data_IF_104164147110
#
_entry.id   IF_104164147110
#
_cell.length_a   1.000
_cell.length_b   1.000
_cell.length_c   1.000
_cell.angle_alpha   90.00
_cell.angle_beta   90.00
_cell.angle_gamma   90.00
#
_symmetry.space_group_name_H-M   'P 1'
#
loop_
_entity.id
_entity.type
_entity.pdbx_description
1 polymer ?
#
# COMPACT_ATOMS: atom_id res chain seq x y z
N UNK A 1 -28.49 -9.83 -10.32
CA UNK A 1 -27.58 -9.15 -9.26
C UNK A 1 -27.34 -7.77 -10.12
N UNK A 2 -28.12 -6.74 -9.45
CA UNK A 2 -27.15 -5.45 -10.10
C UNK A 2 -25.85 -5.39 -9.09
N UNK A 3 -24.75 -5.23 -10.05
CA UNK A 3 -23.30 -4.50 -9.32
C UNK A 3 -23.43 -3.54 -8.27
N UNK A 4 -22.89 -3.88 -7.21
CA UNK A 4 -22.70 -2.46 -6.24
C UNK A 4 -22.01 -1.20 -6.77
N UNK A 5 -22.70 0.43 -6.90
CA UNK A 5 -22.51 1.31 -7.67
C UNK A 5 -21.01 1.59 -7.21
N UNK A 6 -20.21 1.24 -6.12
CA UNK A 6 -18.61 1.64 -5.28
C UNK A 6 -17.85 0.27 -5.93
N UNK A 7 -18.59 -0.64 -6.29
CA UNK A 7 -17.84 -1.92 -6.38
C UNK A 7 -16.48 -1.11 -7.62
N UNK A 8 -15.67 -2.21 -7.66
CA UNK A 8 -14.22 -1.58 -8.97
C UNK A 8 -14.73 -2.72 -10.00
N UNK A 9 -14.62 -1.43 -10.86
CA UNK A 9 -15.28 -1.79 -12.19
C UNK A 9 -14.60 -3.01 -13.15
N UNK A 10 -13.20 -3.35 -12.85
CA UNK A 10 -11.94 -3.47 -13.23
C UNK A 10 -12.13 -5.21 -13.25
N UNK A 11 -11.52 -5.89 -14.06
CA UNK A 11 -11.46 -7.11 -13.78
C UNK A 11 -9.40 -6.98 -13.09
N UNK A 12 -9.51 -8.28 -12.24
CA UNK A 12 -8.55 -8.32 -11.06
C UNK A 12 -7.58 -9.98 -11.86
N UNK A 13 -6.27 -9.99 -11.72
CA UNK A 13 -5.20 -8.94 -11.61
C UNK A 13 -4.92 -8.19 -12.31
N UNK A 14 -4.45 -6.75 -11.80
CA UNK A 14 -4.20 -5.98 -12.89
C UNK A 14 -2.67 -5.82 -13.45
N UNK A 15 -3.03 -5.70 -14.81
CA UNK A 15 -1.53 -5.43 -15.75
C UNK A 15 -0.94 -4.73 -15.27
N UNK A 16 0.39 -4.83 -15.28
CA UNK A 16 2.11 -3.92 -14.78
C UNK A 16 1.12 -2.69 -15.39
N UNK A 17 0.79 -2.27 -16.13
CA UNK A 17 0.95 -1.36 -17.06
C UNK A 17 -1.00 -0.49 -17.29
N UNK A 18 -1.39 -1.18 -16.10
CA UNK A 18 -2.57 -0.57 -16.10
C UNK A 18 -2.98 0.82 -15.96
N UNK A 19 -3.71 1.50 -16.62
CA UNK A 19 -4.01 2.65 -16.35
C UNK A 19 -5.34 3.30 -16.71
N UNK A 20 -6.74 1.97 -16.67
CA UNK A 20 -7.69 2.41 -17.55
C UNK A 20 -8.56 3.48 -16.20
N UNK A 21 -8.12 3.13 -14.98
CA UNK A 21 -9.03 4.03 -13.50
C UNK A 21 -8.12 5.24 -13.28
N UNK A 22 -8.02 6.72 -13.29
CA UNK A 22 -7.24 7.73 -12.99
C UNK A 22 -6.83 8.31 -11.85
N UNK A 23 -8.38 6.97 -10.81
CA UNK A 23 -7.90 7.05 -8.89
C UNK A 23 -6.82 5.94 -8.83
N UNK A 24 -6.36 4.74 -9.91
CA UNK A 24 -5.55 3.94 -9.63
C UNK A 24 -4.42 4.49 -8.71
N UNK A 25 -4.30 3.66 -7.68
CA UNK A 25 -3.21 3.73 -7.28
C UNK A 25 -2.42 2.34 -6.46
N UNK A 26 -1.20 2.24 -7.61
CA UNK A 26 -0.70 0.68 -7.69
C UNK A 26 -0.25 0.60 -6.06
N UNK A 27 -0.53 -0.71 -5.53
CA UNK A 27 0.00 -1.29 -4.41
C UNK A 27 0.11 -2.69 -4.93
N UNK A 28 1.57 -3.20 -4.41
CA UNK A 28 1.77 -4.77 -4.57
C UNK A 28 0.67 -5.63 -3.58
N UNK A 29 0.51 -6.66 -3.68
CA UNK A 29 -0.25 -7.79 -2.88
C UNK A 29 0.75 -8.60 -2.91
N UNK A 30 1.44 -9.32 -1.86
CA UNK A 30 1.16 -11.00 -1.90
C UNK A 30 0.43 -12.14 -1.34
N UNK A 31 -0.33 -12.70 -2.23
CA UNK A 31 -0.96 -13.69 -1.67
C UNK A 31 -0.45 -14.99 -1.12
N UNK A 32 -0.83 -15.32 0.15
CA UNK A 32 -0.41 -16.44 0.76
C UNK A 32 -1.40 -17.23 0.85
N UNK A 33 -1.00 -19.03 1.28
CA UNK A 33 -2.26 -19.85 1.18
C UNK A 33 -2.60 -19.54 3.07
N UNK A 34 -3.36 -20.41 3.38
CA UNK A 34 -3.46 -20.73 4.57
C UNK A 34 -2.66 -21.12 5.59
N UNK A 35 -1.59 -21.79 4.66
CA UNK A 35 -0.59 -22.30 5.74
C UNK A 35 1.05 -20.95 5.22
N UNK A 36 0.81 -20.13 4.99
CA UNK A 36 1.38 -18.53 4.57
C UNK A 36 2.63 -19.39 3.81
N UNK A 37 2.39 -19.93 2.67
CA UNK A 37 2.73 -19.85 1.44
C UNK A 37 2.55 -19.28 0.54
N UNK A 38 3.46 -18.56 -0.31
CA UNK A 38 3.58 -17.69 -1.25
C UNK A 38 2.72 -18.31 -2.44
N UNK A 39 1.40 -17.82 -2.73
CA UNK A 39 0.94 -18.01 -4.11
C UNK A 39 1.09 -17.38 -5.37
N UNK A 40 1.65 -15.89 -4.54
CA UNK A 40 1.90 -15.40 -5.99
C UNK A 40 1.66 -13.71 -6.05
N UNK A 41 2.26 -12.63 -6.60
CA UNK A 41 2.61 -10.95 -6.34
C UNK A 41 1.47 -10.87 -7.39
N UNK A 42 0.24 -9.94 -6.91
CA UNK A 42 -0.85 -9.55 -8.14
C UNK A 42 -0.33 -7.77 -7.55
N UNK A 43 -0.81 -7.15 -8.43
CA UNK A 43 -1.19 -5.43 -8.64
C UNK A 43 -2.62 -5.15 -7.90
N UNK A 44 -2.84 -4.23 -6.83
CA UNK A 44 -4.20 -4.07 -6.90
C UNK A 44 -3.94 -2.85 -6.87
N UNK A 45 -5.22 -1.84 -6.24
CA UNK A 45 -5.26 -0.67 -5.76
C UNK A 45 -5.13 -0.55 -4.78
N UNK A 46 -4.62 0.78 -4.02
CA UNK A 46 -5.00 1.13 -2.71
C UNK A 46 -6.23 1.80 -1.96
N UNK A 47 -6.77 1.95 -2.59
CA UNK A 47 -8.44 2.02 -2.53
C UNK A 47 -9.13 0.86 -2.61
N UNK A 48 -8.64 -0.40 -2.95
CA UNK A 48 -9.53 -1.52 -2.79
C UNK A 48 -9.68 -1.92 -1.17
N UNK A 49 -11.21 -2.01 -1.02
CA UNK A 49 -11.62 -2.92 0.45
C UNK A 49 -12.72 -3.45 -0.02
N UNK A 50 -12.90 -4.69 0.85
CA UNK A 50 -13.82 -5.60 1.00
C UNK A 50 -15.44 -5.04 2.17
N UNK A 51 -15.96 -5.19 1.16
CA UNK A 51 -17.46 -5.08 1.82
C UNK A 51 -18.48 -6.35 1.67
N UNK A 52 -19.27 -6.64 2.60
CA UNK A 52 -20.24 -7.59 2.83
C UNK A 52 -20.89 -6.96 2.20
N UNK A 53 -22.08 -7.97 0.78
CA UNK A 53 -23.16 -7.80 0.03
C UNK A 53 -24.28 -7.54 1.17
N UNK A 54 -25.36 -6.41 0.55
CA UNK A 54 -26.08 -5.70 1.41
C UNK A 54 -27.29 -7.20 1.42
N UNK A 55 -27.79 -7.45 2.65
CA UNK A 55 -28.93 -8.56 2.21
C UNK A 55 -28.60 -9.77 2.33
N UNK A 56 -26.97 -10.35 2.65
CA UNK A 56 -26.42 -11.36 2.46
C UNK A 56 -26.02 -12.22 3.53
N UNK A 57 -25.96 -13.04 4.66
CA UNK A 57 -25.25 -13.63 5.48
C UNK A 57 -23.68 -14.12 5.10
N UNK A 58 -23.60 -14.41 3.87
CA UNK A 58 -22.01 -14.72 3.27
C UNK A 58 -22.29 -14.64 1.98
N UNK A 59 -21.35 -13.02 2.01
CA UNK A 59 -21.37 -12.44 0.56
C UNK A 59 -20.29 -11.85 0.95
N UNK A 60 -19.15 -11.24 0.22
CA UNK A 60 -18.51 -9.83 0.22
C UNK A 60 -17.96 -9.80 -1.85
N UNK A 61 -17.79 -8.63 -1.90
CA UNK A 61 -17.23 -7.87 -2.93
C UNK A 61 -16.19 -6.65 -2.78
N UNK A 62 -15.57 -6.67 -4.22
CA UNK A 62 -14.33 -5.66 -3.65
C UNK A 62 -15.15 -4.36 -4.19
N UNK A 63 -14.62 -3.47 -3.51
CA UNK A 63 -15.85 -2.30 -3.36
C UNK A 63 -14.29 -1.05 -3.78
N UNK A 64 -14.58 -0.02 -3.99
CA UNK A 64 -13.33 1.03 -3.84
C UNK A 64 -13.59 2.01 -2.38
N UNK A 65 -12.68 2.27 -2.06
CA UNK A 65 -13.01 3.10 -0.68
C UNK A 65 -13.43 4.75 -1.22
N UNK A 66 -12.71 5.45 -2.43
CA UNK A 66 -13.57 6.43 -2.91
C UNK A 66 -15.00 6.54 -3.33
N UNK A 67 -15.59 5.41 -2.92
CA UNK A 67 -17.43 5.22 -3.80
C UNK A 67 -17.06 4.71 -5.16
N UNK A 68 -18.20 5.35 -5.14
CA UNK A 68 -19.02 5.26 -6.94
C UNK A 68 -17.87 5.91 -8.16
N UNK A 69 -18.28 5.74 -9.06
CA UNK A 69 -17.50 6.54 -10.37
C UNK A 69 -17.46 7.95 -10.10
N UNK A 70 -18.45 8.85 -9.95
CA UNK A 70 -18.52 10.19 -9.91
C UNK A 70 -17.83 10.48 -8.31
N UNK A 71 -17.36 9.54 -7.46
CA UNK A 71 -17.02 9.95 -5.55
C UNK A 71 -15.58 9.63 -6.77
N UNK A 72 -15.21 8.75 -7.11
CA UNK A 72 -13.73 8.99 -7.86
C UNK A 72 -12.75 10.00 -8.85
N UNK A 73 -13.99 10.27 -9.64
CA UNK A 73 -13.85 11.64 -10.37
C UNK A 73 -13.09 13.03 -9.76
N UNK A 74 -14.00 12.85 -9.16
CA UNK A 74 -14.14 14.03 -7.54
C UNK A 74 -12.66 14.28 -6.67
N UNK A 75 -12.58 13.38 -6.89
CA UNK A 75 -11.31 12.34 -6.02
C UNK A 75 -10.27 12.89 -6.87
N UNK A 76 -10.16 12.83 -8.33
CA UNK A 76 -9.22 12.86 -9.23
C UNK A 76 -8.70 14.08 -9.12
N UNK A 77 -9.62 14.94 -9.39
CA UNK A 77 -9.87 16.52 -9.60
C UNK A 77 -9.38 17.04 -8.22
N UNK A 78 -9.77 16.82 -6.95
CA UNK A 78 -9.35 17.05 -5.66
C UNK A 78 -7.40 17.27 -5.70
N UNK A 79 -6.94 15.73 -6.37
CA UNK A 79 -5.49 16.02 -6.06
C UNK A 79 -4.64 16.21 -7.61
N UNK A 80 -5.31 16.65 -7.97
CA UNK A 80 -4.83 16.94 -9.33
C UNK A 80 -3.95 15.34 -10.41
N UNK A 81 -5.03 15.65 -11.31
CA UNK A 81 -4.01 14.26 -12.16
C UNK A 81 -2.59 14.29 -12.54
N UNK A 82 -2.02 15.75 -12.94
CA UNK A 82 -0.68 15.36 -13.00
C UNK A 82 0.03 15.12 -12.05
N UNK A 83 -0.37 15.63 -10.72
CA UNK A 83 0.34 15.26 -9.75
C UNK A 83 0.37 13.31 -9.33
N UNK A 84 -0.67 13.24 -9.49
CA UNK A 84 -1.04 11.67 -9.37
C UNK A 84 -0.41 10.85 -10.67
N UNK A 85 0.26 11.58 -11.57
CA UNK A 85 0.80 10.48 -12.10
C UNK A 85 2.24 11.05 -12.06
N UNK A 86 2.71 11.97 -11.46
CA UNK A 86 4.09 11.63 -10.83
C UNK A 86 4.75 11.05 -10.01
N UNK A 87 3.15 10.97 -8.92
CA UNK A 87 3.52 10.11 -7.59
C UNK A 87 3.35 8.52 -8.01
N UNK A 88 2.36 8.31 -8.68
CA UNK A 88 2.96 7.07 -9.78
C UNK A 88 4.28 6.33 -10.19
N UNK A 89 4.81 7.68 -11.00
CA UNK A 89 6.08 7.50 -11.52
C UNK A 89 7.40 7.00 -10.56
N UNK A 90 6.91 7.79 -9.56
CA UNK A 90 7.82 7.70 -8.14
C UNK A 90 7.42 6.85 -7.81
N UNK A 91 6.39 5.98 -7.19
CA UNK A 91 6.04 5.22 -6.81
C UNK A 91 6.47 3.62 -7.45
N UNK A 92 6.43 4.13 -9.16
CA UNK A 92 7.28 2.80 -9.62
C UNK A 92 8.44 2.63 -9.45
N UNK A 93 9.41 3.56 -9.66
CA UNK A 93 10.81 3.82 -9.80
C UNK A 93 11.02 3.65 -8.44
N UNK A 94 10.64 3.37 -6.97
CA UNK A 94 11.00 2.79 -5.73
C UNK A 94 10.70 1.38 -5.51
N UNK A 95 9.27 1.02 -6.28
CA UNK A 95 9.34 -0.55 -6.39
C UNK A 95 10.34 -1.37 -7.16
N UNK A 96 11.05 -0.61 -7.63
CA UNK A 96 12.09 -0.99 -8.63
C UNK A 96 13.02 -1.19 -7.96
N UNK A 97 13.46 0.48 -7.79
CA UNK A 97 14.95 0.22 -7.03
C UNK A 97 14.70 -0.48 -5.41
N UNK A 98 13.63 -1.20 -5.00
CA UNK A 98 13.69 -1.87 -3.72
C UNK A 98 13.41 -3.30 -4.16
N UNK A 99 12.60 -3.93 -5.12
CA UNK A 99 12.59 -4.62 -5.70
C UNK A 99 13.00 -6.25 -4.93
N UNK A 100 14.44 -6.51 -4.84
CA UNK A 100 15.29 -7.35 -4.20
C UNK A 100 14.84 -7.64 -3.02
N UNK A 101 15.09 -6.41 -2.61
CA UNK A 101 15.17 -6.92 -0.26
C UNK A 101 13.57 -6.56 -0.07
N UNK A 102 12.31 -5.82 -0.84
CA UNK A 102 11.52 -6.18 -0.62
C UNK A 102 10.70 -7.58 -0.91
N UNK A 103 11.17 -8.45 -1.75
CA UNK A 103 11.00 -10.19 -2.25
C UNK A 103 11.73 -10.68 -0.73
N UNK A 104 12.79 -10.37 -0.41
CA UNK A 104 13.51 -11.13 0.69
C UNK A 104 13.09 -10.47 1.99
N UNK A 105 12.02 -9.62 2.27
CA UNK A 105 11.73 -9.33 3.37
C UNK A 105 10.41 -10.17 3.63
N UNK A 106 9.49 -10.24 2.21
CA UNK A 106 8.54 -11.21 2.58
C UNK A 106 8.59 -12.52 2.59
N UNK A 107 9.83 -13.03 2.30
CA UNK A 107 10.23 -14.79 2.01
C UNK A 107 10.71 -14.58 3.73
N UNK A 108 11.16 -13.39 4.43
CA UNK A 108 11.28 -13.65 6.02
C UNK A 108 10.05 -13.54 6.98
N UNK A 109 9.16 -12.86 6.04
CA UNK A 109 8.26 -12.92 6.76
C UNK A 109 7.17 -13.70 6.95
N UNK A 110 6.54 -14.42 5.68
CA UNK A 110 6.48 -15.87 6.03
C UNK A 110 6.82 -16.71 6.65
N UNK A 111 8.46 -17.05 6.77
CA UNK A 111 8.89 -18.35 7.89
C UNK A 111 8.74 -17.86 9.06
N UNK A 112 8.72 -16.04 9.66
CA UNK A 112 8.17 -16.26 10.42
C UNK A 112 6.92 -16.38 11.02
N UNK A 113 5.93 -16.05 10.26
CA UNK A 113 4.19 -16.28 10.63
C UNK A 113 4.46 -18.62 10.37
N UNK A 114 5.27 -19.01 9.61
CA UNK A 114 4.79 -20.47 9.75
C UNK A 114 6.00 -21.03 10.97
N UNK A 115 7.10 -20.22 11.28
CA UNK A 115 7.53 -20.73 12.70
C UNK A 115 6.59 -20.21 14.03
N UNK A 116 5.53 -18.90 13.97
CA UNK A 116 5.08 -18.52 15.20
C UNK A 116 3.98 -19.78 15.16
N UNK A 117 2.99 -20.16 13.91
CA UNK A 117 1.93 -21.41 14.02
C UNK A 117 2.42 -22.65 14.10
N UNK A 118 3.79 -22.84 13.97
CA UNK A 118 4.18 -24.48 14.32
C UNK A 118 4.93 -24.49 15.73
N UNK A 119 4.71 -23.20 16.96
CA UNK A 119 4.89 -22.95 18.27
C UNK A 119 6.66 -22.45 18.09
N UNK A 120 7.27 -22.72 17.31
CA UNK A 120 8.55 -22.40 16.69
C UNK A 120 9.09 -20.79 16.95
N UNK A 121 10.44 -20.65 18.06
CA UNK A 121 10.68 -19.46 17.80
C UNK A 121 11.36 -18.72 16.65
N UNK A 122 10.54 -17.65 16.40
CA UNK A 122 10.64 -16.40 15.25
C UNK A 122 11.39 -15.33 15.18
N UNK A 123 12.66 -15.54 16.15
CA UNK A 123 13.46 -14.32 16.74
C UNK A 123 14.29 -14.20 15.60
N UNK A 124 14.98 -15.34 15.04
CA UNK A 124 16.07 -15.10 13.75
C UNK A 124 15.03 -14.94 12.54
N UNK A 125 13.91 -14.87 11.82
CA UNK A 125 13.01 -14.44 10.85
C UNK A 125 13.52 -12.77 11.25
N UNK A 126 12.84 -12.39 12.72
CA UNK A 126 12.59 -11.47 12.77
C UNK A 126 13.91 -10.53 13.01
N UNK A 127 14.95 -10.93 13.26
CA UNK A 127 15.90 -9.79 13.11
C UNK A 127 16.64 -10.08 12.38
N UNK A 128 16.36 -10.55 10.69
CA UNK A 128 16.46 -10.71 9.45
C UNK A 128 15.92 -9.64 9.06
N UNK A 129 14.35 -9.83 9.56
CA UNK A 129 13.29 -8.49 8.83
C UNK A 129 14.10 -7.27 9.31
N UNK A 130 14.58 -7.04 10.37
CA UNK A 130 14.81 -5.66 11.03
C UNK A 130 16.56 -5.21 9.99
N UNK A 131 16.89 -6.15 9.23
CA UNK A 131 18.34 -5.83 8.91
C UNK A 131 18.05 -5.83 7.44
N UNK A 132 17.11 -6.09 6.53
CA UNK A 132 16.59 -6.26 5.46
C UNK A 132 15.40 -4.67 5.27
N UNK A 133 14.87 -4.26 6.43
CA UNK A 133 14.16 -3.18 7.05
C UNK A 133 15.15 -1.72 6.94
N UNK A 134 16.87 -1.69 7.25
CA UNK A 134 17.21 -1.17 7.18
C UNK A 134 17.88 -0.92 5.58
N UNK A 135 18.44 -2.03 5.07
CA UNK A 135 18.83 -2.18 3.33
C UNK A 135 17.67 -1.59 2.69
N UNK A 136 15.95 -1.44 2.92
CA UNK A 136 15.21 -1.48 2.51
C UNK A 136 15.26 0.58 2.54
N UNK A 137 15.02 0.90 3.97
CA UNK A 137 15.74 2.11 4.32
C UNK A 137 16.93 2.99 3.15
N UNK A 138 17.72 1.96 3.54
CA UNK A 138 19.27 2.77 2.55
C UNK A 138 18.62 2.59 0.91
N UNK A 139 18.07 2.00 0.18
CA UNK A 139 17.77 1.79 -0.91
C UNK A 139 16.66 2.94 -1.45
N UNK A 140 15.75 2.79 -0.79
CA UNK A 140 14.50 4.06 -0.87
C UNK A 140 15.12 5.20 -0.56
N UNK A 141 16.28 5.34 0.23
CA UNK A 141 16.56 7.29 0.52
C UNK A 141 17.73 7.30 -0.70
N UNK A 142 18.56 6.66 -0.98
CA UNK A 142 19.09 6.85 -2.11
C UNK A 142 18.33 7.29 -3.31
N UNK A 143 17.03 6.47 -3.87
CA UNK A 143 16.17 7.02 -4.84
C UNK A 143 15.15 8.24 -4.45
N UNK A 144 14.72 8.49 -3.43
CA UNK A 144 14.68 9.66 -3.32
C UNK A 144 15.23 11.16 -2.80
N UNK A 145 16.75 10.88 -3.17
CA UNK A 145 17.67 11.81 -2.50
C UNK A 145 17.80 12.45 -4.23
N UNK A 146 17.86 11.17 -5.08
CA UNK A 146 17.90 11.36 -6.60
C UNK A 146 16.54 12.14 -7.39
N UNK A 147 15.67 11.83 -6.62
CA UNK A 147 14.38 12.05 -7.08
C UNK A 147 13.16 14.06 -6.24
N UNK A 148 14.71 14.49 -5.38
CA UNK A 148 14.63 15.54 -4.58
C UNK A 148 13.71 16.63 -5.00
N UNK A 149 14.12 17.02 -6.30
CA UNK A 149 13.53 18.35 -7.08
C UNK A 149 12.37 18.25 -7.64
N UNK A 150 11.82 16.76 -8.04
CA UNK A 150 10.58 16.22 -8.72
C UNK A 150 9.87 15.84 -7.53
N UNK A 151 10.27 15.32 -6.21
CA UNK A 151 9.39 15.34 -4.95
C UNK A 151 8.87 16.88 -3.97
N UNK A 152 9.45 17.79 -4.46
CA UNK A 152 9.89 19.27 -3.71
C UNK A 152 8.50 19.30 -4.35
N UNK A 153 8.59 19.55 -5.65
CA UNK A 153 7.62 20.07 -6.72
C UNK A 153 6.13 19.26 -6.73
N UNK A 154 5.99 18.01 -6.31
CA UNK A 154 4.85 16.95 -5.81
C UNK A 154 4.24 17.49 -3.82
N UNK A 155 5.29 18.17 -3.30
CA UNK A 155 4.81 18.21 -2.12
C UNK A 155 5.25 17.07 -1.28
N UNK A 156 6.23 16.64 -1.37
CA UNK A 156 6.68 15.20 -1.13
C UNK A 156 8.13 15.46 -0.40
N UNK A 157 8.02 16.17 0.81
CA UNK A 157 9.47 16.32 1.15
C UNK A 157 10.09 14.55 1.37
N UNK A 158 11.60 14.67 1.34
CA UNK A 158 12.47 13.29 1.21
C UNK A 158 12.07 12.92 2.81
N UNK A 159 12.62 13.81 3.50
CA UNK A 159 12.38 13.44 5.16
C UNK A 159 11.03 12.82 5.51
N UNK A 160 9.93 13.58 5.42
CA UNK A 160 8.43 13.00 5.24
C UNK A 160 8.45 11.22 4.72
N UNK A 161 8.90 11.61 3.42
CA UNK A 161 8.55 10.11 2.71
C UNK A 161 9.50 9.21 3.55
N UNK A 162 10.81 9.00 4.10
CA UNK A 162 11.15 8.53 4.90
C UNK A 162 10.85 8.29 6.16
N UNK A 163 10.46 9.29 6.58
CA UNK A 163 9.54 8.82 7.86
C UNK A 163 8.38 7.82 7.85
N UNK A 164 7.66 8.31 6.81
CA UNK A 164 6.40 6.99 6.26
C UNK A 164 7.07 6.01 6.17
N UNK A 165 7.98 5.21 5.41
CA UNK A 165 8.27 3.72 4.94
C UNK A 165 9.05 3.97 6.57
N UNK A 166 9.84 4.41 7.01
CA UNK A 166 10.17 3.74 8.27
C UNK A 166 8.72 3.11 9.46
N UNK A 167 7.97 3.89 9.03
CA UNK A 167 6.76 3.26 10.01
C UNK A 167 5.54 2.82 9.35
N UNK A 168 5.60 2.16 7.90
CA UNK A 168 5.35 1.23 7.24
C UNK A 168 6.01 -0.03 8.07
N UNK A 169 7.36 0.22 7.53
CA UNK A 169 8.01 -1.13 7.95
C UNK A 169 8.17 -1.65 8.99
N UNK A 170 8.35 -0.46 10.15
CA UNK A 170 7.76 -0.94 11.52
C UNK A 170 7.18 -1.67 12.05
N UNK A 171 5.81 -1.12 11.67
CA UNK A 171 4.21 -2.18 11.72
C UNK A 171 4.70 -3.21 11.36
N UNK A 172 4.99 -3.58 9.86
CA UNK A 172 4.89 -4.38 8.93
C UNK A 172 6.11 -5.70 10.04
N UNK A 173 7.04 -5.36 10.27
CA UNK A 173 7.85 -6.24 11.07
C UNK A 173 6.94 -6.52 12.43
N UNK A 174 6.09 -5.89 13.15
CA UNK A 174 5.44 -6.30 14.39
C UNK A 174 4.55 -6.87 14.28
N UNK A 175 4.16 -6.82 13.11
CA UNK A 175 2.75 -7.70 12.78
C UNK A 175 2.83 -8.57 12.79
N UNK A 176 1.42 -9.43 13.84
CA UNK A 176 1.71 -11.03 13.58
C UNK A 176 0.76 -11.81 12.79
N UNK A 177 0.37 -10.95 11.77
CA UNK A 177 -0.55 -11.64 10.20
C UNK A 177 -0.15 -11.04 9.03
N UNK A 178 -0.51 -11.45 8.05
CA UNK A 178 -0.28 -11.16 6.85
C UNK A 178 -1.59 -9.57 6.32
N UNK A 179 -1.94 -9.40 7.58
CA UNK A 179 -3.36 -8.51 7.15
C UNK A 179 -2.66 -6.89 6.39
N UNK A 180 -3.31 -6.65 5.47
CA UNK A 180 -3.52 -5.06 5.25
C UNK A 180 -4.53 -4.43 6.17
N UNK A 181 -3.81 -3.68 6.49
CA UNK A 181 -4.81 -2.56 7.93
C UNK A 181 -4.18 -1.69 8.58
N UNK A 182 -2.68 -1.25 8.24
CA UNK A 182 -1.63 -0.07 8.24
C UNK A 182 -2.61 1.22 8.51
N UNK A 183 -2.71 1.88 9.64
CA UNK A 183 -2.75 3.17 9.19
C UNK A 183 -1.45 3.88 9.55
N UNK A 184 -1.24 4.89 8.54
CA UNK A 184 -0.26 6.06 8.84
C UNK A 184 -0.82 6.95 9.83
N UNK A 185 0.08 7.32 11.30
CA UNK A 185 0.00 7.74 11.73
C UNK A 185 -0.42 9.46 11.69
N UNK A 186 -1.42 9.88 12.58
CA UNK A 186 -1.28 11.44 12.32
C UNK A 186 0.03 11.94 12.32
N UNK A 187 0.88 12.22 13.29
CA UNK A 187 1.85 12.70 13.48
C UNK A 187 2.74 12.84 11.86
N UNK A 188 3.38 11.74 11.46
CA UNK A 188 3.69 11.58 9.89
C UNK A 188 2.92 12.09 8.75
N UNK A 189 1.63 11.90 9.09
CA UNK A 189 0.42 12.14 7.85
C UNK A 189 0.53 13.81 7.88
N UNK A 190 0.53 14.65 8.64
CA UNK A 190 0.54 16.01 9.12
C UNK A 190 1.96 16.19 8.63
N UNK A 191 2.90 15.68 8.16
CA UNK A 191 3.92 16.33 7.51
C UNK A 191 3.87 16.70 5.69
N UNK A 192 2.73 16.53 5.57
CA UNK A 192 2.74 16.37 4.36
C UNK A 192 1.47 17.81 3.67
N UNK A 193 1.30 18.22 3.05
CA UNK A 193 0.51 19.04 2.27
C UNK A 193 -1.26 18.44 2.29
N UNK A 194 -2.50 19.26 2.33
CA UNK A 194 -3.35 18.70 2.54
C UNK A 194 -3.86 17.37 1.03
N UNK A 195 -3.76 17.82 0.05
CA UNK A 195 -3.71 17.19 -0.82
C UNK A 195 -3.14 15.77 -1.06
N UNK A 196 -2.21 15.94 -0.73
CA UNK A 196 -1.11 14.24 -0.24
C UNK A 196 -1.49 13.74 0.50
N UNK A 197 -2.28 14.46 1.81
CA UNK A 197 -3.11 13.37 2.72
C UNK A 197 -4.23 12.98 2.40
N UNK A 198 -4.70 13.35 1.49
CA UNK A 198 -5.97 12.82 0.39
C UNK A 198 -5.60 11.41 -0.33
N UNK A 199 -4.22 11.07 -0.91
CA UNK A 199 -3.66 10.12 -1.29
C UNK A 199 -3.41 8.84 -0.23
N UNK A 200 -2.93 9.46 1.15
CA UNK A 200 -2.92 8.19 2.10
C UNK A 200 -4.11 7.64 2.86
N UNK A 201 -4.90 8.54 3.13
CA UNK A 201 -6.17 8.61 3.70
C UNK A 201 -7.58 9.57 2.75
N UNK A 202 -7.91 8.56 1.86
CA UNK A 202 -9.39 9.66 1.16
C UNK A 202 -10.31 9.80 1.70
N UNK A 203 -10.58 9.83 2.87
CA UNK A 203 -11.37 10.30 3.89
C UNK A 203 -11.51 10.47 5.06
N UNK A 204 -11.85 11.97 5.44
CA UNK A 204 -11.50 12.57 6.84
C UNK A 204 -12.34 11.37 7.79
N UNK A 205 -11.62 11.11 8.74
CA UNK A 205 -12.04 10.25 9.81
C UNK A 205 -13.44 10.88 10.00
N UNK A 206 -14.98 10.50 10.16
CA UNK A 206 -15.69 11.20 10.80
C UNK A 206 -15.63 10.74 12.22
N UNK A 207 -15.47 12.28 12.60
CA UNK A 207 -15.32 12.28 14.18
C UNK A 207 -16.72 10.96 14.80
N UNK A 208 -16.59 10.14 15.14
CA UNK A 208 -17.35 9.25 15.97
C UNK A 208 -17.63 9.79 17.53
#
# INVERSE_FOLDING_TARGET
>A
MARQADACPYVRPFPDDFHSCAAYQRIEFLAVDSQYRPLGRFNTCRHFVVHSLPGHAAGFYGACELGDAEARQRWVERVDERRLEGIRAIGLGLGEATRDVTRELWHAKSEQLRARRAGRPASVNSRRMQVLAREYERQARAYMEGQSAVLQALGLPVSACMELIASVLEFWISEQSMVTGYQVPDPVLEKFPKEVRLLVRPHTRKAS
#
